data_IF_548083400227
#
_entry.id   IF_548083400227
#
_cell.length_a   1.000
_cell.length_b   1.000
_cell.length_c   1.000
_cell.angle_alpha   90.00
_cell.angle_beta   90.00
_cell.angle_gamma   90.00
#
_symmetry.space_group_name_H-M   'P 1'
#
loop_
_entity.id
_entity.type
_entity.pdbx_description
1 polymer ?
#
# COMPACT_ATOMS: atom_id res chain seq x y z
N UNK A 1 21.77 7.08 29.60
CA UNK A 1 20.72 5.92 29.59
C UNK A 1 20.27 6.31 28.24
N UNK A 2 20.01 5.31 27.18
CA UNK A 2 19.29 5.70 26.18
C UNK A 2 17.96 5.00 25.75
N UNK A 3 16.98 6.17 26.63
CA UNK A 3 15.14 5.33 26.34
C UNK A 3 15.07 5.05 24.98
N UNK A 4 15.35 4.20 24.09
CA UNK A 4 14.36 3.49 23.09
C UNK A 4 13.04 3.43 23.34
N UNK A 5 12.42 4.56 22.87
CA UNK A 5 10.87 5.06 23.30
C UNK A 5 10.02 4.59 22.31
N UNK A 6 10.23 3.90 20.75
CA UNK A 6 9.48 3.24 20.13
C UNK A 6 10.46 2.05 19.09
N UNK A 7 9.60 0.70 19.22
CA UNK A 7 10.46 -0.39 18.82
C UNK A 7 10.63 -0.62 17.15
N UNK A 8 9.80 0.76 16.93
CA UNK A 8 8.77 0.53 15.27
C UNK A 8 9.44 1.71 14.66
N UNK A 9 10.51 2.30 14.80
CA UNK A 9 11.00 3.57 13.85
C UNK A 9 10.54 3.52 12.22
N UNK A 10 10.04 3.45 12.04
CA UNK A 10 9.71 3.63 10.22
C UNK A 10 9.96 5.19 10.05
N UNK A 11 11.27 5.56 9.95
CA UNK A 11 11.49 6.71 9.26
C UNK A 11 11.42 7.34 8.21
N UNK A 12 9.98 7.88 7.49
CA UNK A 12 9.78 8.72 6.18
C UNK A 12 10.36 10.03 6.50
N UNK A 13 11.69 10.14 5.46
CA UNK A 13 11.98 11.39 4.90
C UNK A 13 10.68 12.47 4.29
N UNK A 14 10.13 13.50 4.73
CA UNK A 14 9.50 13.97 3.42
C UNK A 14 9.85 14.87 2.77
N UNK A 15 11.34 15.10 2.95
CA UNK A 15 12.11 15.87 1.63
C UNK A 15 12.76 15.07 0.82
N UNK A 16 12.44 13.13 0.86
CA UNK A 16 12.97 12.23 0.07
C UNK A 16 12.24 11.13 -0.56
N UNK A 17 12.53 10.27 -1.59
CA UNK A 17 11.49 9.09 -1.77
C UNK A 17 10.32 10.14 -2.36
N UNK A 18 10.24 10.81 -2.52
CA UNK A 18 8.71 11.09 -3.37
C UNK A 18 8.59 10.95 -4.89
N UNK A 19 10.09 10.95 -5.42
CA UNK A 19 9.78 10.03 -7.36
C UNK A 19 9.23 8.69 -6.91
N UNK A 20 10.20 7.94 -5.99
CA UNK A 20 9.52 6.58 -6.25
C UNK A 20 8.21 6.04 -5.46
N UNK A 21 7.82 6.89 -4.78
CA UNK A 21 6.34 7.15 -4.26
C UNK A 21 5.11 7.38 -5.34
N UNK A 22 5.88 7.99 -6.27
CA UNK A 22 4.59 8.91 -7.01
C UNK A 22 4.79 7.60 -8.07
N UNK A 23 5.94 7.14 -8.05
CA UNK A 23 5.56 5.84 -9.69
C UNK A 23 4.95 4.73 -8.70
N UNK A 24 4.95 4.56 -7.47
CA UNK A 24 4.26 3.49 -6.92
C UNK A 24 3.19 3.92 -6.91
N UNK A 25 2.37 5.39 -6.87
CA UNK A 25 0.68 5.66 -6.98
C UNK A 25 0.78 5.46 -8.23
N UNK A 26 1.21 5.86 -9.45
CA UNK A 26 1.10 5.63 -11.03
C UNK A 26 0.78 4.13 -11.41
N UNK A 27 1.45 2.84 -10.11
CA UNK A 27 1.51 1.51 -10.44
C UNK A 27 0.36 0.79 -9.67
N UNK A 28 -0.37 1.73 -8.56
CA UNK A 28 -1.00 1.48 -7.62
C UNK A 28 -2.69 2.03 -7.96
N UNK A 29 -2.70 2.72 -8.69
CA UNK A 29 -3.74 3.05 -9.79
C UNK A 29 -4.05 2.31 -11.08
N UNK A 30 -3.20 1.82 -11.61
CA UNK A 30 -2.79 0.98 -12.68
C UNK A 30 -2.87 1.84 -13.82
N UNK A 31 -1.96 3.33 -13.65
CA UNK A 31 -1.98 4.04 -14.34
C UNK A 31 -0.85 4.07 -15.59
N UNK A 32 -0.89 4.23 -16.98
CA UNK A 32 0.63 4.17 -17.93
C UNK A 32 1.27 5.73 -17.52
N UNK A 33 0.69 6.63 -17.13
CA UNK A 33 1.53 8.15 -17.23
C UNK A 33 1.25 8.92 -15.57
N UNK A 34 2.09 9.51 -15.17
CA UNK A 34 1.91 10.15 -14.18
C UNK A 34 0.99 11.73 -14.73
N UNK A 35 0.83 11.62 -16.18
CA UNK A 35 -0.61 12.79 -16.11
C UNK A 35 -1.88 12.54 -15.84
N UNK A 36 -2.21 11.03 -16.26
CA UNK A 36 -3.26 10.55 -15.48
C UNK A 36 -3.26 10.17 -14.04
N UNK A 37 -2.04 10.57 -13.55
CA UNK A 37 -1.91 10.87 -12.18
C UNK A 37 -2.75 12.23 -11.16
N UNK A 38 -2.48 13.06 -12.11
CA UNK A 38 -2.37 14.32 -12.10
C UNK A 38 -3.75 14.52 -12.29
N UNK A 39 -4.15 14.41 -13.26
CA UNK A 39 -5.66 14.35 -14.10
C UNK A 39 -6.92 13.44 -12.51
N UNK A 40 -6.18 12.36 -12.26
CA UNK A 40 -7.25 11.82 -11.32
C UNK A 40 -7.08 12.49 -9.66
N UNK A 41 -5.79 13.19 -9.17
CA UNK A 41 -5.81 13.69 -8.08
C UNK A 41 -6.89 14.98 -7.68
N UNK A 42 -6.48 15.49 -9.46
CA UNK A 42 -7.34 16.55 -9.36
C UNK A 42 -6.20 18.17 -9.17
N UNK A 43 -5.42 17.86 -9.87
CA UNK A 43 -4.04 18.88 -9.36
C UNK A 43 -3.04 18.92 -10.76
N UNK A 44 -2.45 20.45 -11.10
CA UNK A 44 -1.90 20.87 -12.10
C UNK A 44 -0.84 19.31 -12.47
N UNK A 45 -0.85 19.69 -13.89
CA UNK A 45 0.51 18.77 -14.24
C UNK A 45 1.77 19.61 -13.67
N UNK A 46 1.89 20.57 -13.37
CA UNK A 46 2.66 21.43 -12.75
C UNK A 46 3.20 21.08 -11.36
N UNK A 47 2.35 21.26 -10.28
CA UNK A 47 1.93 20.34 -9.30
C UNK A 47 2.73 19.17 -8.67
N UNK A 48 2.10 18.44 -9.80
CA UNK A 48 2.72 16.83 -9.41
C UNK A 48 4.64 17.23 -10.22
N UNK A 49 4.65 17.97 -11.62
CA UNK A 49 6.36 18.05 -11.76
C UNK A 49 6.96 18.39 -10.85
N UNK A 50 6.60 19.45 -10.01
CA UNK A 50 7.31 20.07 -9.33
C UNK A 50 7.32 19.32 -7.68
N UNK A 51 6.31 18.22 -7.24
CA UNK A 51 6.76 17.79 -6.23
C UNK A 51 7.47 16.28 -6.59
N UNK A 52 7.40 15.99 -7.71
CA UNK A 52 8.55 14.95 -8.84
C UNK A 52 9.95 15.18 -8.67
N UNK A 53 10.07 16.59 -8.76
CA UNK A 53 11.83 17.00 -9.18
C UNK A 53 11.80 17.73 -7.85
N UNK A 54 11.45 18.39 -6.53
CA UNK A 54 11.57 18.38 -5.52
C UNK A 54 11.88 16.64 -4.53
N UNK A 55 11.72 15.60 -5.10
CA UNK A 55 11.39 14.44 -4.41
C UNK A 55 10.61 14.50 -2.78
N UNK A 56 10.14 15.46 -3.08
CA UNK A 56 9.11 15.26 -1.74
C UNK A 56 7.95 14.10 -1.61
N UNK A 57 8.34 14.22 -0.74
CA UNK A 57 7.42 12.70 -0.08
C UNK A 57 5.66 13.19 -0.25
N UNK A 58 5.07 12.41 -1.16
CA UNK A 58 3.37 12.65 -1.09
C UNK A 58 2.74 12.20 -0.07
N UNK A 59 2.84 12.74 1.14
CA UNK A 59 1.78 11.86 2.26
C UNK A 59 0.24 11.70 2.21
N UNK A 60 -0.34 12.82 1.72
CA UNK A 60 -1.29 13.17 1.27
C UNK A 60 -1.95 11.81 -0.11
N UNK A 61 -1.09 12.21 -0.74
CA UNK A 61 -1.84 10.88 -1.95
C UNK A 61 -1.58 10.04 -2.14
N UNK A 62 -0.62 9.44 -1.09
CA UNK A 62 -0.40 8.04 -0.78
C UNK A 62 -1.22 7.90 0.09
N UNK A 63 -1.97 8.35 1.09
CA UNK A 63 -3.26 7.84 1.98
C UNK A 63 -4.28 7.77 1.60
N UNK A 64 -4.39 9.48 0.35
CA UNK A 64 -6.07 8.76 -0.87
C UNK A 64 -5.75 7.33 -1.23
N UNK A 65 -4.65 7.03 -2.31
CA UNK A 65 -4.65 5.85 -2.39
C UNK A 65 -5.06 4.50 -2.06
N UNK A 66 -4.11 4.66 -0.42
CA UNK A 66 -4.93 3.59 -0.44
C UNK A 66 -6.12 3.51 0.04
N UNK A 67 -6.85 4.41 0.82
CA UNK A 67 -8.43 4.34 1.15
C UNK A 67 -8.95 4.01 -0.25
N UNK A 68 -8.76 4.24 -1.77
CA UNK A 68 -9.21 4.16 -2.65
C UNK A 68 -9.25 2.86 -3.06
N UNK A 69 -8.03 2.46 -3.52
CA UNK A 69 -7.38 0.99 -4.06
C UNK A 69 -7.36 -0.01 -2.98
N UNK A 70 -7.28 0.05 -1.48
CA UNK A 70 -7.11 -0.69 -0.55
C UNK A 70 -5.46 -1.54 -0.91
N UNK A 71 -4.99 -0.27 -1.56
CA UNK A 71 -3.15 -0.62 -1.60
C UNK A 71 -2.08 -0.78 -0.24
N UNK A 72 -1.38 -1.68 0.37
CA UNK A 72 -0.74 -1.55 1.20
C UNK A 72 -0.23 -0.01 1.66
N UNK A 73 -0.47 0.66 2.95
CA UNK A 73 0.15 1.87 2.71
C UNK A 73 2.08 1.51 2.79
N UNK A 74 2.27 0.04 3.81
CA UNK A 74 3.49 0.08 4.06
C UNK A 74 4.35 0.10 2.62
N UNK A 75 3.91 -0.87 1.53
CA UNK A 75 4.26 -1.09 0.57
C UNK A 75 4.27 0.22 -0.63
N UNK A 76 3.12 1.26 -0.38
CA UNK A 76 2.64 2.80 -1.23
C UNK A 76 4.43 3.65 -0.63
N UNK A 77 4.62 3.37 0.84
CA UNK A 77 5.23 4.36 1.59
C UNK A 77 7.12 3.99 1.36
N UNK A 78 7.25 2.50 1.49
CA UNK A 78 8.37 2.19 1.17
C UNK A 78 9.15 1.23 0.26
N UNK A 79 7.96 0.58 -0.77
CA UNK A 79 8.78 -0.62 -1.90
C UNK A 79 8.64 -1.36 -0.97
N UNK A 80 8.19 -2.10 -0.26
CA UNK A 80 8.64 -3.05 0.60
C UNK A 80 7.21 -4.34 1.21
N UNK A 81 6.87 -5.24 0.83
CA UNK A 81 6.12 -6.21 1.12
C UNK A 81 4.93 -6.11 0.22
N UNK A 82 3.89 -6.81 0.40
CA UNK A 82 3.08 -7.14 -0.43
C UNK A 82 2.30 -5.83 -0.70
N UNK A 83 1.58 -5.65 -2.52
CA UNK A 83 0.88 -4.39 -2.73
C UNK A 83 -0.58 -4.35 -2.22
N UNK A 84 -0.88 -5.47 -2.25
CA UNK A 84 -2.36 -5.32 -1.85
C UNK A 84 -2.13 -6.53 -0.63
N UNK A 85 -2.84 -5.20 1.36
CA UNK A 85 -2.83 -5.37 2.02
C UNK A 85 -3.88 -7.11 2.19
N UNK A 86 -3.04 -7.92 3.10
CA UNK A 86 -3.61 -9.35 3.35
C UNK A 86 -4.98 -9.05 3.63
N UNK A 87 -5.76 -8.16 3.94
CA UNK A 87 -7.23 -8.20 4.48
C UNK A 87 -8.10 -8.86 2.80
N UNK A 88 -7.49 -7.88 1.82
CA UNK A 88 -8.24 -8.79 0.41
C UNK A 88 -7.85 -9.43 -0.84
N UNK A 89 -6.38 -10.30 -0.20
CA UNK A 89 -6.10 -11.18 -0.32
C UNK A 89 -6.20 -12.46 -0.58
N UNK A 90 -7.47 -12.78 -1.51
CA UNK A 90 -8.52 -13.71 -1.39
C UNK A 90 -7.93 -14.63 -0.14
N UNK A 91 -8.92 -14.41 1.11
CA UNK A 91 -9.50 -15.20 2.04
C UNK A 91 -9.72 -16.34 1.41
N UNK A 92 -9.32 -17.56 0.76
CA UNK A 92 -9.67 -18.76 0.75
C UNK A 92 -10.35 -19.34 1.65
N UNK A 93 -11.22 -19.81 1.20
CA UNK A 93 -12.34 -20.61 2.73
C UNK A 93 -11.55 -21.69 2.82
N UNK A 94 -11.09 -21.92 4.41
CA UNK A 94 -10.68 -22.89 4.57
C UNK A 94 -11.13 -24.43 4.89
N UNK A 95 -11.45 -25.10 4.39
CA UNK A 95 -11.99 -26.40 4.40
C UNK A 95 -11.79 -26.76 5.67
N UNK A 96 -13.10 -26.79 6.92
CA UNK A 96 -12.89 -27.20 8.20
C UNK A 96 -13.35 -28.74 8.01
N UNK A 97 -12.33 -29.46 8.76
CA UNK A 97 -12.88 -31.32 8.74
C UNK A 97 -12.84 -31.35 9.90
N UNK A 98 -14.04 -32.10 10.50
CA UNK A 98 -14.19 -32.71 11.54
C UNK A 98 -13.74 -34.45 11.86
N UNK A 99 -13.01 -35.08 12.55
CA UNK A 99 -12.67 -36.11 12.87
C UNK A 99 -13.37 -37.29 13.42
N UNK A 100 -14.52 -37.79 12.69
CA UNK A 100 -14.90 -38.76 13.48
C UNK A 100 -14.67 -40.38 13.09
N UNK A 101 -14.67 -41.15 13.89
CA UNK A 101 -14.59 -42.74 13.51
C UNK A 101 -13.27 -43.04 12.64
N UNK A 102 -12.06 -42.20 13.08
CA UNK A 102 -10.47 -42.28 12.84
C UNK A 102 -10.57 -41.85 11.06
N UNK A 103 -11.61 -41.32 10.61
CA UNK A 103 -11.89 -40.52 9.39
C UNK A 103 -12.13 -39.17 9.30
N UNK A 104 -11.23 -38.17 8.55
CA UNK A 104 -11.59 -36.72 8.40
C UNK A 104 -12.70 -36.55 7.49
N UNK A 105 -13.58 -36.16 7.98
CA UNK A 105 -15.01 -35.66 7.26
C UNK A 105 -14.91 -34.13 7.35
N UNK A 106 -15.42 -33.48 5.93
CA UNK A 106 -15.34 -32.43 5.83
C UNK A 106 -16.82 -31.14 6.32
N UNK A 107 -16.40 -30.50 6.92
CA UNK A 107 -17.69 -29.92 8.37
C UNK A 107 -17.56 -28.36 8.11
N UNK A 108 -17.56 -28.31 6.64
CA UNK A 108 -17.87 -26.64 6.20
C UNK A 108 -16.71 -25.78 6.39
N UNK A 109 -16.59 -24.73 6.01
CA UNK A 109 -15.39 -23.60 6.25
C UNK A 109 -15.07 -22.94 6.96
N UNK A 110 -14.08 -21.78 7.03
CA UNK A 110 -13.76 -20.69 8.01
C UNK A 110 -13.62 -19.88 7.21
#
# INVERSE_FOLDING_TARGET
>A
MSTSKYPSEIKINPNKGGKAAIERLVEAYGFTTRQALADHLEVSKSTLANRYLRDTFPADWIIQCALETGTSLKWLTTGQGLKQSSLTAATEELVKFRLAAGKMIEDGSY
#
